data_IF_256688487383
#
_entry.id   IF_256688487383
#
_cell.length_a   1.000
_cell.length_b   1.000
_cell.length_c   1.000
_cell.angle_alpha   90.00
_cell.angle_beta   90.00
_cell.angle_gamma   90.00
#
_symmetry.space_group_name_H-M   'P 1'
#
loop_
_entity.id
_entity.type
_entity.pdbx_description
1 polymer ?
#
# COMPACT_ATOMS: atom_id res chain seq x y z
N UNK A 1 35.46 0.34 73.34
CA UNK A 1 35.61 -0.50 71.98
C UNK A 1 34.42 -0.59 71.64
N UNK A 2 33.90 -0.08 70.73
CA UNK A 2 32.14 -0.31 69.87
C UNK A 2 32.75 -0.02 68.66
N UNK A 3 31.37 0.11 67.67
CA UNK A 3 32.02 -1.41 67.12
C UNK A 3 31.14 -1.19 65.09
N UNK A 4 32.36 -1.94 64.75
CA UNK A 4 31.62 -2.85 63.27
C UNK A 4 30.87 -1.87 62.55
N UNK A 5 31.05 -2.26 61.39
CA UNK A 5 30.64 -2.52 60.00
C UNK A 5 29.40 -1.45 59.24
N UNK A 6 29.78 -0.42 58.54
CA UNK A 6 29.69 0.06 56.96
C UNK A 6 28.10 -1.10 56.46
N UNK A 7 27.78 0.29 55.36
CA UNK A 7 26.43 0.56 55.28
C UNK A 7 25.90 -0.88 54.01
N UNK A 8 24.66 -1.03 54.32
CA UNK A 8 24.18 -1.86 52.90
C UNK A 8 22.94 -1.28 52.13
N UNK A 9 23.13 -0.40 51.04
CA UNK A 9 21.79 0.32 50.84
C UNK A 9 21.48 -0.76 49.64
N UNK A 10 20.17 -1.01 50.21
CA UNK A 10 18.98 -2.01 49.26
C UNK A 10 18.51 -0.96 47.77
N UNK A 11 19.16 -0.91 47.50
CA UNK A 11 18.04 -0.32 45.68
C UNK A 11 17.06 -1.42 45.82
N UNK A 12 15.98 -1.17 45.82
CA UNK A 12 14.52 -1.79 45.10
C UNK A 12 14.49 -1.39 43.77
N UNK A 13 15.19 -2.20 42.70
CA UNK A 13 14.96 -1.73 41.43
C UNK A 13 13.68 -2.43 41.13
N UNK A 14 12.33 -1.76 40.43
CA UNK A 14 11.49 -2.50 40.58
C UNK A 14 11.12 -2.24 38.82
N UNK A 15 11.29 -3.70 38.66
CA UNK A 15 11.01 -3.65 37.49
C UNK A 15 9.64 -3.58 36.42
N UNK A 16 9.52 -2.98 36.01
CA UNK A 16 8.27 -2.07 35.51
C UNK A 16 8.34 -3.03 34.15
N UNK A 17 7.87 -3.77 33.88
CA UNK A 17 7.25 -4.71 32.67
C UNK A 17 6.55 -4.18 31.62
N UNK A 18 6.68 -3.39 31.00
CA UNK A 18 6.12 -2.61 29.68
C UNK A 18 5.92 -3.69 29.25
N UNK A 19 4.57 -4.34 29.43
CA UNK A 19 4.40 -5.39 28.06
C UNK A 19 3.56 -4.60 26.81
N UNK A 20 4.69 -4.20 26.18
CA UNK A 20 3.83 -3.57 24.93
C UNK A 20 2.94 -4.13 23.84
N UNK A 21 1.75 -4.79 24.68
CA UNK A 21 1.07 -5.37 23.39
C UNK A 21 0.48 -4.54 22.34
N UNK A 22 1.38 -4.57 21.15
CA UNK A 22 1.36 -4.19 19.92
C UNK A 22 0.56 -4.79 19.46
N UNK A 23 -0.99 -4.60 19.73
CA UNK A 23 -1.27 -5.05 18.38
C UNK A 23 -1.68 -4.71 16.95
N UNK A 24 -0.64 -4.82 16.72
CA UNK A 24 -0.57 -4.99 14.96
C UNK A 24 -2.22 -5.42 14.52
N UNK A 25 -3.08 -4.43 14.19
CA UNK A 25 -4.19 -4.81 13.23
C UNK A 25 -4.12 -5.14 12.57
N UNK A 26 -4.02 -6.73 12.57
CA UNK A 26 -4.51 -7.22 10.48
C UNK A 26 -5.39 -6.45 9.63
N UNK A 27 -4.25 -5.91 8.84
CA UNK A 27 -5.24 -5.01 7.66
C UNK A 27 -6.07 -6.16 7.39
N UNK A 28 -7.35 -6.36 7.58
CA UNK A 28 -7.96 -7.10 7.07
C UNK A 28 -8.45 -7.05 5.64
N UNK A 29 -8.14 -8.22 4.96
CA UNK A 29 -8.44 -8.62 4.13
C UNK A 29 -10.21 -7.63 3.54
N UNK A 30 -9.45 -6.78 1.95
CA UNK A 30 -10.28 -5.62 1.52
C UNK A 30 -9.49 -4.20 1.90
N UNK A 31 -8.88 -3.77 2.33
CA UNK A 31 -8.01 -2.04 3.11
C UNK A 31 -6.43 -2.25 2.23
N UNK A 32 -6.11 -3.48 1.73
CA UNK A 32 -4.56 -3.44 1.39
C UNK A 32 -4.74 -3.74 0.09
N UNK A 33 -3.18 -2.97 -0.59
CA UNK A 33 -3.17 -3.26 -1.88
C UNK A 33 -2.04 -4.24 -2.41
N UNK A 34 -1.93 -4.96 -3.23
CA UNK A 34 -0.34 -5.08 -3.56
C UNK A 34 -0.08 -4.98 -4.57
N UNK A 35 1.85 -4.82 -4.64
CA UNK A 35 2.18 -4.35 -6.11
C UNK A 35 2.44 -6.04 -7.02
N UNK A 36 2.08 -6.11 -7.23
CA UNK A 36 2.48 -7.64 -8.04
C UNK A 36 3.31 -7.47 -8.72
N UNK A 37 4.30 -6.73 -9.34
CA UNK A 37 5.47 -6.46 -9.86
C UNK A 37 5.64 -5.10 -10.89
N UNK A 38 6.95 -4.82 -11.17
CA UNK A 38 7.31 -3.81 -12.11
C UNK A 38 8.21 -4.44 -13.34
N UNK A 39 7.68 -4.01 -14.25
CA UNK A 39 8.02 -4.26 -15.92
C UNK A 39 8.15 -2.54 -16.44
N UNK A 40 9.82 -2.42 -16.51
CA UNK A 40 10.57 -1.34 -16.85
C UNK A 40 10.14 -0.09 -15.86
N UNK A 41 9.22 0.73 -16.18
CA UNK A 41 8.94 1.67 -15.40
C UNK A 41 7.53 1.90 -14.64
N UNK A 42 6.85 0.89 -15.15
CA UNK A 42 5.48 0.51 -14.69
C UNK A 42 5.51 -0.48 -13.26
N UNK A 43 4.51 0.03 -12.94
CA UNK A 43 4.14 -1.05 -11.61
C UNK A 43 2.91 -1.33 -12.00
N UNK A 44 2.70 -2.92 -11.51
CA UNK A 44 0.82 -3.67 -12.00
C UNK A 44 0.38 -3.42 -10.02
N UNK A 45 -0.32 -2.77 -9.81
CA UNK A 45 -1.23 -2.86 -8.73
C UNK A 45 -2.38 -3.86 -8.72
N UNK A 46 -2.91 -4.49 -7.71
CA UNK A 46 -3.42 -5.18 -7.34
C UNK A 46 -4.44 -4.99 -6.50
N UNK A 47 -5.67 -4.24 -6.53
CA UNK A 47 -6.68 -3.82 -5.28
C UNK A 47 -7.95 -4.63 -5.07
N UNK A 48 -8.75 -4.78 -4.02
CA UNK A 48 -9.48 -5.60 -3.87
C UNK A 48 -10.75 -4.76 -4.48
N UNK A 49 -11.54 -6.17 -5.13
CA UNK A 49 -12.56 -5.78 -6.25
C UNK A 49 -13.68 -4.90 -5.64
N UNK A 50 -13.77 -4.93 -4.96
CA UNK A 50 -14.52 -4.15 -4.35
C UNK A 50 -14.70 -2.26 -4.04
N UNK A 51 -13.47 -2.09 -4.32
CA UNK A 51 -12.42 -1.14 -4.45
C UNK A 51 -12.20 -0.43 -5.98
N UNK A 52 -13.26 -1.22 -6.71
CA UNK A 52 -12.59 -0.75 -7.85
C UNK A 52 -12.78 0.56 -8.99
N UNK A 53 -14.03 0.87 -7.82
CA UNK A 53 -14.27 2.61 -8.51
C UNK A 53 -14.17 3.70 -7.36
N UNK A 54 -13.88 3.20 -6.24
CA UNK A 54 -13.05 4.17 -4.64
C UNK A 54 -12.45 5.05 -5.70
N UNK A 55 -12.49 6.13 -6.04
CA UNK A 55 -11.54 7.40 -6.56
C UNK A 55 -10.23 7.49 -5.09
N UNK A 56 -10.68 7.97 -4.04
CA UNK A 56 -10.20 7.79 -2.95
C UNK A 56 -8.94 7.23 -2.84
N UNK A 57 -9.85 5.99 -2.65
CA UNK A 57 -9.03 4.59 -2.29
C UNK A 57 -7.40 4.80 -2.94
N UNK A 58 -7.74 4.45 -4.88
CA UNK A 58 -6.80 4.81 -5.38
C UNK A 58 -5.69 5.94 -5.49
N UNK A 59 -6.24 7.24 -5.61
CA UNK A 59 -5.58 8.02 -5.26
C UNK A 59 -4.94 8.19 -4.22
N UNK A 60 -4.90 7.38 -2.48
CA UNK A 60 -4.31 7.20 -1.99
C UNK A 60 -2.90 6.43 -2.22
N UNK A 61 -2.85 5.53 -3.04
CA UNK A 61 -2.22 4.26 -3.61
C UNK A 61 -1.34 5.12 -4.60
N UNK A 62 -1.57 6.17 -5.10
CA UNK A 62 -0.80 7.12 -5.91
C UNK A 62 0.15 7.98 -5.24
N UNK A 63 -0.24 8.08 -4.26
CA UNK A 63 0.56 9.20 -2.86
C UNK A 63 1.82 8.42 -1.93
N UNK A 64 1.16 7.34 -1.92
CA UNK A 64 2.09 6.09 -1.43
C UNK A 64 2.87 5.52 -2.60
N UNK A 65 3.10 5.38 -3.17
CA UNK A 65 3.93 4.60 -4.32
C UNK A 65 4.83 5.66 -4.92
N UNK A 66 4.33 6.54 -5.47
CA UNK A 66 4.95 7.64 -6.20
C UNK A 66 5.68 8.37 -5.42
N UNK A 67 6.89 8.39 -5.64
CA UNK A 67 7.43 10.20 -5.06
C UNK A 67 7.40 10.96 -6.16
N UNK A 68 7.30 12.19 -5.34
CA UNK A 68 7.44 13.49 -5.96
C UNK A 68 8.59 13.95 -7.08
N UNK A 69 8.41 14.18 -8.12
CA UNK A 69 9.02 14.52 -8.88
C UNK A 69 9.84 14.05 -9.81
N UNK A 70 9.60 12.17 -9.46
CA UNK A 70 9.99 10.75 -10.10
C UNK A 70 8.96 11.06 -11.29
N UNK A 71 9.56 9.98 -12.17
CA UNK A 71 8.77 9.56 -13.40
C UNK A 71 7.89 8.45 -12.32
N UNK A 72 6.17 8.17 -12.61
CA UNK A 72 5.72 6.97 -11.85
C UNK A 72 4.66 6.41 -12.85
N UNK A 73 4.38 5.38 -13.39
CA UNK A 73 3.72 4.62 -14.11
C UNK A 73 3.33 3.57 -13.62
N UNK A 74 1.76 3.20 -13.10
CA UNK A 74 0.76 2.44 -12.36
C UNK A 74 -0.56 2.20 -13.12
N UNK A 75 -0.11 1.04 -13.42
CA UNK A 75 -1.46 0.30 -13.75
C UNK A 75 -1.95 -0.79 -12.87
N UNK A 76 -3.12 -0.32 -12.06
CA UNK A 76 -4.68 -0.72 -11.39
C UNK A 76 -5.00 -1.78 -12.11
N UNK A 77 -5.39 -2.84 -11.15
CA UNK A 77 -5.87 -4.13 -11.46
C UNK A 77 -7.00 -4.65 -10.47
N UNK A 78 -8.17 -4.96 -10.68
CA UNK A 78 -8.50 -6.25 -9.27
C UNK A 78 -8.56 -7.41 -9.32
N UNK A 79 -8.69 -8.72 -8.86
CA UNK A 79 -8.24 -9.98 -9.07
C UNK A 79 -9.35 -10.47 -8.41
N UNK A 80 -10.58 -10.84 -9.01
CA UNK A 80 -11.77 -11.11 -8.23
C UNK A 80 -11.59 -12.70 -8.43
N UNK A 81 -11.13 -13.63 -8.93
CA UNK A 81 -11.10 -14.65 -9.38
C UNK A 81 -9.60 -15.56 -8.69
N UNK A 82 -9.03 -14.81 -8.04
CA UNK A 82 -8.12 -15.12 -6.96
C UNK A 82 -7.07 -15.99 -7.60
N UNK A 83 -6.66 -15.29 -8.99
CA UNK A 83 -5.32 -15.45 -9.44
C UNK A 83 -4.47 -15.43 -9.35
N UNK A 84 -2.86 -16.03 -9.33
CA UNK A 84 -1.69 -15.41 -9.15
C UNK A 84 -1.34 -14.33 -9.31
N UNK A 85 -0.91 -13.57 -8.08
CA UNK A 85 -0.30 -12.16 -8.57
C UNK A 85 1.16 -12.15 -8.72
N UNK A 86 1.47 -12.80 -9.46
CA UNK A 86 3.35 -12.65 -9.91
C UNK A 86 3.58 -12.17 -11.63
N UNK A 87 3.90 -11.47 -11.90
CA UNK A 87 4.30 -11.42 -12.89
C UNK A 87 4.84 -12.87 -14.02
N UNK A 88 5.22 -12.81 -15.34
CA UNK A 88 3.78 -12.06 -16.00
C UNK A 88 2.17 -12.42 -15.45
N UNK A 89 1.39 -11.24 -15.51
CA UNK A 89 0.39 -11.14 -14.88
C UNK A 89 -0.72 -12.15 -15.61
N UNK A 90 -1.77 -12.88 -14.43
CA UNK A 90 -2.14 -14.37 -15.53
C UNK A 90 -3.78 -13.22 -16.09
N UNK A 91 -4.10 -13.73 -17.40
CA UNK A 91 -4.93 -13.08 -18.24
C UNK A 91 -6.60 -12.83 -17.34
N UNK A 92 -6.56 -13.65 -16.36
CA UNK A 92 -7.69 -13.28 -15.33
C UNK A 92 -7.24 -11.94 -14.52
N UNK A 93 -6.66 -11.55 -14.68
CA UNK A 93 -5.89 -9.93 -13.80
C UNK A 93 -5.81 -8.85 -14.82
N UNK A 94 -5.49 -9.37 -16.08
CA UNK A 94 -5.83 -8.35 -16.99
C UNK A 94 -6.62 -7.93 -17.94
N UNK A 95 -7.56 -9.31 -17.21
CA UNK A 95 -8.90 -8.28 -17.90
C UNK A 95 -9.84 -7.92 -16.65
N UNK A 96 -9.18 -7.57 -15.75
CA UNK A 96 -9.89 -6.73 -14.68
C UNK A 96 -9.30 -5.19 -14.74
N UNK A 97 -9.16 -4.72 -15.71
CA UNK A 97 -8.47 -3.16 -15.07
C UNK A 97 -9.15 -1.78 -14.79
N UNK A 98 -8.79 -1.14 -13.84
CA UNK A 98 -9.17 0.02 -13.31
C UNK A 98 -8.96 1.21 -13.36
N UNK A 99 -7.57 1.42 -12.90
CA UNK A 99 -6.61 2.79 -13.49
C UNK A 99 -5.62 2.46 -13.93
N UNK A 100 -5.27 3.70 -14.89
CA UNK A 100 -3.80 3.79 -15.02
C UNK A 100 -3.74 5.19 -14.86
N UNK A 101 -2.71 5.18 -14.13
CA UNK A 101 -1.66 6.29 -13.57
C UNK A 101 -0.43 6.48 -14.49
N UNK A 102 -0.84 7.99 -14.53
CA UNK A 102 1.15 8.40 -15.42
C UNK A 102 1.18 9.64 -14.74
N UNK A 103 2.31 9.94 -14.64
CA UNK A 103 3.29 11.10 -14.02
C UNK A 103 4.55 11.18 -14.92
N UNK A 104 5.01 11.91 -15.47
CA UNK A 104 6.56 12.40 -16.03
C UNK A 104 6.68 13.84 -15.96
N UNK A 105 7.96 13.81 -15.23
CA UNK A 105 8.80 15.02 -14.80
C UNK A 105 8.92 16.03 -16.16
N UNK A 106 9.14 15.88 -17.05
CA UNK A 106 9.16 16.40 -18.46
C UNK A 106 8.19 17.15 -18.86
N UNK A 107 6.82 16.39 -18.86
CA UNK A 107 5.40 16.91 -19.24
C UNK A 107 5.21 17.77 -17.78
N UNK A 108 5.11 17.79 -16.76
CA UNK A 108 4.89 18.01 -15.61
C UNK A 108 2.99 17.85 -15.42
N UNK A 109 2.28 17.09 -16.28
CA UNK A 109 1.39 17.04 -16.24
C UNK A 109 0.87 14.92 -15.57
N UNK A 110 -0.28 14.99 -14.58
CA UNK A 110 -0.64 13.57 -14.17
C UNK A 110 -1.63 13.45 -15.05
N UNK A 111 -2.06 11.81 -15.55
CA UNK A 111 -2.93 11.65 -16.29
C UNK A 111 -3.56 10.02 -15.38
N UNK A 112 -5.08 10.47 -15.43
CA UNK A 112 -5.66 9.49 -14.44
C UNK A 112 -6.40 8.67 -15.58
N UNK A 113 -6.12 7.63 -16.61
CA UNK A 113 -7.09 7.37 -17.51
C UNK A 113 -7.55 6.39 -16.65
N UNK A 114 -9.31 5.98 -16.18
CA UNK A 114 -9.80 5.42 -15.81
C UNK A 114 -10.51 3.97 -16.81
N UNK A 115 -11.18 2.76 -16.72
CA UNK A 115 -11.35 1.54 -17.60
C UNK A 115 -12.93 2.01 -17.65
N UNK A 116 -13.10 1.79 -18.91
CA UNK A 116 -14.40 2.65 -19.26
C UNK A 116 -15.72 1.58 -18.93
N UNK A 117 -14.74 0.17 -18.32
CA UNK A 117 -15.61 -0.85 -17.48
C UNK A 117 -17.02 -1.01 -16.23
N UNK A 118 -16.09 0.25 -15.61
CA UNK A 118 -16.26 0.71 -14.42
C UNK A 118 -17.48 2.07 -14.58
N UNK A 119 -17.75 2.35 -15.95
CA UNK A 119 -18.50 3.07 -16.14
C UNK A 119 -19.18 4.83 -15.01
N UNK A 120 -17.82 4.62 -14.98
CA UNK A 120 -17.59 6.47 -13.85
C UNK A 120 -18.47 7.10 -14.47
N UNK A 121 -18.62 8.85 -14.17
CA UNK A 121 -19.01 10.06 -14.00
C UNK A 121 -17.46 10.90 -15.11
N UNK A 122 -16.81 10.32 -16.04
CA UNK A 122 -15.71 10.93 -15.99
C UNK A 122 -15.37 10.97 -17.37
N UNK A 123 -14.78 12.31 -17.86
CA UNK A 123 -14.94 13.05 -19.32
C UNK A 123 -14.39 12.29 -20.46
N UNK A 124 -13.23 11.19 -20.34
CA UNK A 124 -12.49 9.97 -20.78
C UNK A 124 -11.91 8.81 -19.93
N UNK A 125 -12.04 7.89 -21.22
CA UNK A 125 -11.49 6.49 -20.51
C UNK A 125 -10.93 5.43 -21.50
N UNK A 126 -10.41 4.80 -20.60
CA UNK A 126 -9.81 3.52 -21.83
C UNK A 126 -10.37 2.18 -21.94
#
# INVERSE_FOLDING_TARGET
>A
MNPMKSPLAFLLFTCFLFTNSGNFANDTVGNSFNVAGQMGLMKFIIIPAEKQSDVEFHRKIVKKICIQGETCFLNFFTNSKNAPENLPLDDRILAEPTLMYKYSPKHRNEIEDWSCRLKLPIKSCF
#
